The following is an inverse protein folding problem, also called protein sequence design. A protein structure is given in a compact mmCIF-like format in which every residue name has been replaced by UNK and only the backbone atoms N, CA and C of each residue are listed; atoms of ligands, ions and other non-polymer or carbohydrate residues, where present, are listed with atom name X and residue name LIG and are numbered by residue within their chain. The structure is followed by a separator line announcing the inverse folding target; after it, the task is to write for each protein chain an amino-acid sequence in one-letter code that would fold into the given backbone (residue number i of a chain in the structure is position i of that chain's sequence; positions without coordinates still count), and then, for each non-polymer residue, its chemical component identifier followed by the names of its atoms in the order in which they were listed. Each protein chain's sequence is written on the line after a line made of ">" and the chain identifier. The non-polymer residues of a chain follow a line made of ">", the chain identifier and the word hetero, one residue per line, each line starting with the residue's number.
data_IF_100237009289
#
_entry.id   IF_100237009289
#
_cell.length_a   1.000
_cell.length_b   1.000
_cell.length_c   1.000
_cell.angle_alpha   90.00
_cell.angle_beta   90.00
_cell.angle_gamma   90.00
#
_symmetry.space_group_name_H-M   'P 1'
#
loop_
_entity.id
_entity.type
_entity.pdbx_description
1 polymer ?
#
# COMPACT_ATOMS: atom_id res chain seq x y z
N UNK A 1 -4.57 -9.41 -13.81
CA UNK A 1 -3.74 -8.98 -13.12
C UNK A 1 -2.58 -9.22 -13.74
N UNK A 2 -0.95 -8.14 -13.74
CA UNK A 2 0.06 -8.52 -14.03
C UNK A 2 1.02 -9.55 -12.66
N UNK A 3 0.47 -10.52 -11.53
CA UNK A 3 1.16 -11.14 -10.88
C UNK A 3 0.25 -12.07 -10.63
N UNK A 4 0.72 -13.57 -10.05
CA UNK A 4 0.10 -14.71 -9.43
C UNK A 4 -0.94 -14.01 -8.31
N UNK A 5 -1.83 -14.65 -8.15
CA UNK A 5 -2.38 -14.53 -6.19
C UNK A 5 -1.78 -15.19 -5.46
N UNK A 6 -0.58 -15.55 -5.46
CA UNK A 6 0.13 -15.82 -4.67
C UNK A 6 1.52 -14.70 -4.56
N UNK A 7 1.76 -13.83 -5.35
CA UNK A 7 2.58 -12.92 -5.24
C UNK A 7 2.39 -11.71 -4.14
N UNK A 8 3.38 -10.91 -3.04
CA UNK A 8 3.04 -10.30 -2.10
C UNK A 8 3.94 -9.53 -2.88
N UNK A 9 3.17 -8.33 -2.24
CA UNK A 9 3.32 -6.98 -2.54
C UNK A 9 3.34 -5.51 -1.76
N UNK A 10 3.62 -4.75 -1.33
CA UNK A 10 4.15 -3.71 -0.73
C UNK A 10 2.78 -2.28 -0.71
N UNK A 11 1.78 -1.89 -0.36
CA UNK A 11 0.80 -1.19 -0.95
C UNK A 11 0.34 -0.26 0.24
N UNK A 12 0.50 0.95 -0.48
CA UNK A 12 -0.06 2.47 0.19
C UNK A 12 -0.78 3.26 -0.40
N UNK A 13 -1.79 3.62 0.28
CA UNK A 13 -2.62 4.48 -0.34
C UNK A 13 -1.98 5.53 -0.67
N UNK A 14 -1.97 6.24 -2.29
CA UNK A 14 -1.89 7.50 -2.79
C UNK A 14 -1.41 8.30 -1.62
N UNK A 15 -2.03 9.20 -1.24
CA UNK A 15 -2.28 10.29 -0.15
C UNK A 15 -1.56 10.01 0.73
N UNK A 16 -2.00 9.10 1.56
CA UNK A 16 -0.99 8.79 2.36
C UNK A 16 0.76 8.49 2.56
N UNK A 17 0.74 8.11 1.33
CA UNK A 17 2.43 8.29 0.68
C UNK A 17 2.70 10.05 0.58
N UNK A 18 1.57 10.75 -0.16
CA UNK A 18 1.95 12.30 -0.32
C UNK A 18 2.15 12.83 0.84
N UNK A 19 1.25 12.35 1.96
CA UNK A 19 1.25 13.00 3.31
C UNK A 19 2.34 12.81 4.21
N UNK A 20 3.24 11.67 3.75
CA UNK A 20 4.62 11.60 4.25
C UNK A 20 5.59 12.21 3.84
N UNK A 21 5.17 12.89 1.96
CA UNK A 21 6.35 13.32 1.12
C UNK A 21 6.83 15.17 2.49
N UNK A 22 5.32 15.46 2.08
CA UNK A 22 5.24 16.75 2.98
C UNK A 22 5.50 16.95 4.42
N UNK A 23 5.11 16.41 5.07
CA UNK A 23 5.73 16.18 6.69
C UNK A 23 7.33 16.18 6.98
N UNK A 24 7.42 14.98 5.82
CA UNK A 24 9.50 14.84 5.82
C UNK A 24 10.10 16.01 5.38
N UNK A 25 9.39 16.78 4.09
CA UNK A 25 9.72 18.00 3.29
C UNK A 25 9.57 19.25 4.80
N UNK A 26 8.39 19.54 5.36
CA UNK A 26 8.26 20.45 6.15
C UNK A 26 9.25 20.59 7.47
N UNK A 27 10.17 19.25 7.62
CA UNK A 27 10.82 19.71 8.72
C UNK A 27 12.57 20.27 8.63
N UNK A 28 12.13 20.99 9.28
CA UNK A 28 14.03 21.49 9.18
C UNK A 28 15.02 20.61 9.60
N UNK A 29 15.00 19.51 9.89
CA UNK A 29 16.18 18.91 10.10
C UNK A 29 15.81 17.30 10.06
N UNK A 30 16.76 16.23 9.67
CA UNK A 30 16.13 14.86 9.34
C UNK A 30 17.30 14.28 9.77
N UNK A 31 16.96 13.11 11.02
CA UNK A 31 17.61 12.31 11.58
C UNK A 31 18.58 11.13 10.54
N UNK A 32 17.88 10.90 9.65
CA UNK A 32 17.77 9.76 8.53
C UNK A 32 18.12 10.73 6.85
N UNK A 33 18.58 9.75 6.17
CA UNK A 33 18.83 10.46 4.69
C UNK A 33 17.73 9.68 3.97
N UNK A 34 17.65 8.83 4.07
CA UNK A 34 16.57 7.75 3.21
C UNK A 34 15.40 7.13 4.08
N UNK A 35 14.55 6.71 3.90
CA UNK A 35 13.14 6.62 4.29
C UNK A 35 12.59 5.45 3.25
N UNK A 36 11.99 4.61 3.93
CA UNK A 36 10.65 3.55 3.21
C UNK A 36 9.72 4.33 3.84
N UNK A 37 8.81 4.10 2.85
CA UNK A 37 7.28 5.06 2.96
C UNK A 37 6.70 3.31 3.55
N UNK A 38 6.13 3.81 4.72
CA UNK A 38 5.22 2.98 4.86
C UNK A 38 4.20 2.43 4.52
N UNK A 39 4.02 0.73 4.65
CA UNK A 39 2.95 -0.20 3.88
C UNK A 39 2.95 -1.03 4.42
N UNK A 40 1.47 -1.60 3.58
CA UNK A 40 1.23 -2.84 3.99
C UNK A 40 1.26 -4.50 3.47
N UNK A 41 2.33 -5.29 3.76
CA UNK A 41 2.39 -6.26 2.67
C UNK A 41 1.65 -7.32 2.50
N UNK A 42 0.73 -7.35 1.17
CA UNK A 42 -0.59 -7.80 0.65
C UNK A 42 -0.35 -8.94 -0.26
N UNK A 43 -0.68 -10.02 -0.02
CA UNK A 43 -0.96 -11.10 -1.23
C UNK A 43 -2.10 -10.30 -2.29
N UNK A 44 -1.89 -11.69 -3.68
CA UNK A 44 -3.17 -11.64 -3.79
C UNK A 44 -4.47 -12.04 -3.47
N UNK A 45 -4.66 -13.06 -2.44
CA UNK A 45 -5.81 -13.38 -1.93
C UNK A 45 -6.15 -12.75 -0.72
N UNK A 46 -5.80 -11.58 0.06
CA UNK A 46 -5.75 -10.64 0.61
C UNK A 46 -6.41 -9.18 -0.27
N UNK A 47 -6.19 -9.13 -1.15
CA UNK A 47 -6.28 -8.49 -2.28
C UNK A 47 -7.82 -8.38 -2.84
N UNK A 48 -7.77 -9.81 -2.99
CA UNK A 48 -9.24 -10.27 -3.85
C UNK A 48 -10.40 -10.29 -2.91
N UNK A 49 -9.70 -10.58 -1.71
CA UNK A 49 -10.88 -10.74 -0.34
C UNK A 49 -11.35 -9.09 -0.11
N UNK A 50 -10.44 -8.14 0.35
CA UNK A 50 -10.75 -7.00 0.66
C UNK A 50 -11.27 -6.29 -0.65
N UNK A 51 -11.10 -6.50 -1.83
CA UNK A 51 -12.00 -5.76 -2.88
C UNK A 51 -13.14 -6.73 -3.02
N UNK A 52 -13.60 -7.60 -2.73
CA UNK A 52 -15.08 -8.43 -2.58
C UNK A 52 -16.05 -8.15 -1.22
N UNK A 53 -15.21 -7.57 -0.50
CA UNK A 53 -15.73 -7.33 0.76
C UNK A 53 -16.82 -5.87 0.62
N UNK A 54 -16.11 -5.05 -0.76
CA UNK A 54 -16.93 -3.53 -0.98
C UNK A 54 -17.79 -3.76 -2.56
N UNK A 55 -16.92 -4.57 -3.14
CA UNK A 55 -17.66 -5.26 -4.75
C UNK A 55 -17.91 -6.58 -4.96
N UNK A 56 -19.04 -7.17 -3.89
CA UNK A 56 -19.17 -8.64 -3.96
C UNK A 56 -18.77 -9.51 -5.18
N UNK A 57 -19.71 -8.34 -6.51
CA UNK A 57 -19.47 -9.20 -7.59
C UNK A 57 -18.33 -8.51 -8.46
N UNK A 58 -17.39 -8.04 -7.79
CA UNK A 58 -15.80 -8.03 -8.42
C UNK A 58 -15.46 -9.33 -9.18
N UNK A 59 -14.98 -9.66 -10.22
CA UNK A 59 -13.92 -10.66 -10.83
C UNK A 59 -12.27 -10.12 -11.17
N UNK A 60 -11.64 -10.87 -9.98
CA UNK A 60 -10.37 -10.36 -10.29
C UNK A 60 -9.85 -12.01 -11.21
N UNK A 61 -8.66 -11.49 -11.99
CA UNK A 61 -7.97 -12.11 -12.57
C UNK A 61 -6.36 -12.49 -12.07
N UNK A 62 -6.16 -13.25 -12.22
CA UNK A 62 -4.30 -13.30 -11.65
C UNK A 62 -4.03 -14.07 -12.72
N UNK A 63 -2.27 -14.16 -12.69
CA UNK A 63 -1.57 -14.57 -14.13
C UNK A 63 -1.56 -15.67 -12.83
N UNK A 64 -1.33 -16.78 -13.78
CA UNK A 64 -1.50 -18.76 -13.47
C UNK A 64 -0.13 -18.98 -12.90
N UNK A 65 1.02 -18.28 -13.37
CA UNK A 65 2.47 -18.72 -12.72
C UNK A 65 3.09 -17.18 -11.91
N UNK A 66 3.75 -18.09 -10.76
CA UNK A 66 4.73 -16.77 -10.66
C UNK A 66 5.49 -15.88 -11.46
N UNK A 67 5.47 -14.18 -10.80
CA UNK A 67 6.22 -13.62 -11.50
C UNK A 67 7.53 -13.75 -10.57
N UNK A 68 8.69 -13.81 -11.00
CA UNK A 68 9.13 -13.60 -10.10
C UNK A 68 10.17 -12.19 -10.26
N UNK A 69 9.59 -11.22 -9.54
CA UNK A 69 9.87 -9.85 -9.14
C UNK A 69 11.54 -9.60 -8.29
N UNK A 70 12.15 -9.21 -8.32
CA UNK A 70 12.90 -8.44 -7.18
C UNK A 70 12.67 -7.72 -5.99
N UNK A 71 11.51 -8.04 -5.99
CA UNK A 71 10.00 -6.84 -4.88
C UNK A 71 10.75 -7.36 -3.22
N UNK A 72 10.91 -6.64 -2.64
CA UNK A 72 10.98 -6.42 -1.08
C UNK A 72 9.64 -7.11 -0.66
N UNK A 73 9.40 -8.12 0.25
CA UNK A 73 8.41 -8.47 0.39
C UNK A 73 7.88 -7.80 1.49
N UNK A 74 8.85 -7.56 2.32
CA UNK A 74 8.51 -6.38 3.66
C UNK A 74 8.95 -5.31 3.65
N UNK A 75 8.85 -4.08 3.98
CA UNK A 75 9.92 -2.88 4.15
C UNK A 75 9.77 -2.61 5.44
N UNK A 76 11.35 -2.26 6.17
CA UNK A 76 11.28 -1.79 7.20
C UNK A 76 10.66 -0.50 6.99
N UNK A 77 9.71 0.11 7.72
CA UNK A 77 8.74 1.89 8.02
C UNK A 77 9.61 2.34 9.20
N UNK A 78 10.51 1.71 9.79
CA UNK A 78 10.57 2.38 11.17
C UNK A 78 11.11 3.03 10.99
N UNK A 79 12.06 3.95 10.47
CA UNK A 79 12.29 5.50 10.29
C UNK A 79 11.61 6.26 9.94
N UNK A 80 10.34 6.09 9.06
CA UNK A 80 9.50 7.04 8.87
C UNK A 80 8.83 7.39 9.62
N UNK A 81 8.29 6.54 10.44
CA UNK A 81 7.16 6.40 11.63
C UNK A 81 7.90 6.87 12.84
N UNK A 82 9.40 7.01 12.83
CA UNK A 82 9.91 7.69 14.09
C UNK A 82 10.25 9.02 13.81
N UNK A 83 10.16 9.78 12.44
CA UNK A 83 10.66 11.03 12.13
C UNK A 83 9.22 11.58 12.31
N UNK A 84 8.25 10.80 11.25
CA UNK A 84 7.11 11.46 11.10
C UNK A 84 5.80 10.94 12.46
N UNK A 85 5.04 11.66 12.77
CA UNK A 85 4.11 11.55 14.04
C UNK A 85 2.72 10.87 12.65
N UNK A 86 2.59 9.94 12.10
CA UNK A 86 1.72 9.69 11.40
C UNK A 86 1.70 7.83 10.67
N UNK A 87 0.13 7.68 10.71
CA UNK A 87 0.22 6.52 10.29
C UNK A 87 -0.92 6.28 9.20
N UNK A 88 -0.36 6.11 8.60
CA UNK A 88 -0.73 5.25 7.04
C UNK A 88 -1.88 4.31 7.27
N UNK A 89 -3.07 4.98 6.15
CA UNK A 89 -4.39 3.83 6.37
C UNK A 89 -3.82 1.94 6.23
N UNK A 90 -4.79 1.65 6.72
CA UNK A 90 -4.42 -0.39 6.13
C UNK A 90 -4.79 -0.74 5.04
N UNK A 91 -4.62 -1.65 4.53
CA UNK A 91 -5.16 -1.63 3.20
C UNK A 91 -5.87 -1.64 2.99
N UNK A 92 -7.17 -2.56 3.68
CA UNK A 92 -8.57 -2.22 3.70
C UNK A 92 -9.41 -0.72 3.58
N UNK A 93 -8.64 0.29 4.27
CA UNK A 93 -9.21 2.00 4.59
C UNK A 93 -8.81 1.99 3.06
N UNK A 94 -7.56 1.87 2.71
CA UNK A 94 -7.02 2.82 1.35
C UNK A 94 -7.56 1.90 0.26
N UNK A 95 -8.19 0.68 -0.02
CA UNK A 95 -9.30 0.38 -0.89
C UNK A 95 -10.58 0.94 -1.11
N UNK A 96 -11.02 0.92 0.42
CA UNK A 96 -12.40 1.72 0.66
C UNK A 96 -12.49 3.05 -0.19
N UNK A 97 -11.04 4.07 0.12
CA UNK A 97 -11.38 5.17 -0.34
C UNK A 97 -11.00 5.59 -1.79
N UNK A 98 -10.58 4.57 -2.53
CA UNK A 98 -10.28 4.64 -4.06
C UNK A 98 -11.26 3.94 -4.14
N UNK A 99 -12.07 3.41 -3.73
CA UNK A 99 -13.12 2.94 -5.12
C UNK A 99 -14.42 3.73 -4.40
N UNK A 100 -14.48 4.88 -3.33
CA UNK A 100 -15.40 5.55 -3.17
C UNK A 100 -15.18 7.07 -4.45
N UNK A 101 -13.73 6.85 -4.38
CA UNK A 101 -13.41 8.28 -5.19
C UNK A 101 -13.56 7.93 -6.78
N UNK A 102 -13.65 6.29 -7.11
CA UNK A 102 -13.63 6.16 -8.56
C UNK A 102 -15.33 5.69 -8.46
N UNK A 103 -16.18 5.75 -7.75
CA UNK A 103 -17.57 5.59 -7.92
C UNK A 103 -18.07 7.39 -7.59
N UNK A 104 -17.26 8.16 -7.32
CA UNK A 104 -17.67 9.88 -7.40
C UNK A 104 -18.20 10.19 -6.08
N UNK A 105 -18.52 9.46 -5.03
CA UNK A 105 -18.66 9.53 -3.43
C UNK A 105 -17.65 10.17 -2.65
#
# INVERSE_FOLDING_TARGET
>A
LPFSINNKDNWIYVEDCAEQLVRLSLKDKLNFSCFNSGSQTVDGYELEKTVKKFIPEAKINFLEKETFTPLIDDQDDSRIRQEIDFDPRTFEEGVKCLIKEARGE
#
